data_IF_651409175460
#
_entry.id   IF_651409175460
#
_cell.length_a   1.000
_cell.length_b   1.000
_cell.length_c   1.000
_cell.angle_alpha   90.00
_cell.angle_beta   90.00
_cell.angle_gamma   90.00
#
_symmetry.space_group_name_H-M   'P 1'
#
loop_
_entity.id
_entity.type
_entity.pdbx_description
1 polymer ?
#
# COMPACT_ATOMS: atom_id res chain seq x y z
N UNK A 1 20.54 13.02 2.54
CA UNK A 1 20.63 11.57 1.82
C UNK A 1 21.41 10.76 3.00
N UNK A 2 20.18 9.41 2.88
CA UNK A 2 20.17 8.30 4.43
C UNK A 2 19.68 7.11 3.74
N UNK A 3 20.92 5.92 4.42
CA UNK A 3 20.55 4.50 3.91
C UNK A 3 18.91 4.69 3.91
N UNK A 4 18.28 3.66 2.58
CA UNK A 4 17.23 3.41 2.59
C UNK A 4 16.40 4.71 1.84
N UNK A 5 17.51 5.75 1.38
CA UNK A 5 16.80 6.69 0.77
C UNK A 5 15.88 7.55 0.83
N UNK A 6 14.65 7.89 -0.77
CA UNK A 6 12.91 8.29 -0.04
C UNK A 6 12.25 7.99 0.75
N UNK A 7 12.85 6.38 1.10
CA UNK A 7 11.65 5.58 1.63
C UNK A 7 11.93 6.52 3.04
N UNK A 8 12.56 6.94 3.36
CA UNK A 8 12.89 7.80 4.86
C UNK A 8 12.37 8.76 5.16
N UNK A 9 12.16 9.36 4.28
CA UNK A 9 11.47 10.95 3.98
C UNK A 9 9.78 10.66 3.42
N UNK A 10 9.73 10.25 3.17
CA UNK A 10 8.14 10.32 2.20
C UNK A 10 7.11 10.26 2.99
N UNK A 11 5.99 10.31 2.51
CA UNK A 11 4.55 10.93 3.29
C UNK A 11 4.16 9.10 3.79
N UNK A 12 4.84 7.92 4.17
CA UNK A 12 4.66 6.67 4.14
C UNK A 12 3.32 6.59 3.34
N UNK A 13 2.40 6.44 2.50
CA UNK A 13 1.53 6.63 1.80
C UNK A 13 1.73 5.15 0.27
N UNK A 14 0.80 4.25 0.70
CA UNK A 14 1.50 2.73 0.27
C UNK A 14 0.22 2.97 -1.01
N UNK A 15 0.87 2.78 -2.29
CA UNK A 15 0.45 2.74 -3.68
C UNK A 15 0.46 2.41 -4.86
N UNK A 16 0.09 1.55 -5.35
CA UNK A 16 1.11 0.41 -6.83
C UNK A 16 0.63 0.89 -7.90
N UNK A 17 -0.97 1.86 -8.13
CA UNK A 17 -1.09 2.71 -9.24
C UNK A 17 -2.30 1.18 -9.75
N UNK A 18 -2.75 1.67 -11.01
CA UNK A 18 -3.94 0.61 -11.45
C UNK A 18 -3.65 -0.68 -12.53
N UNK A 19 -3.94 -1.60 -12.57
CA UNK A 19 -3.70 -2.50 -12.89
C UNK A 19 -3.06 -2.24 -14.39
N UNK A 20 -4.13 -1.43 -15.18
CA UNK A 20 -3.87 -0.49 -16.48
C UNK A 20 -2.34 -0.22 -16.65
N UNK A 21 -1.71 0.92 -15.36
CA UNK A 21 -0.52 1.20 -15.53
C UNK A 21 0.90 0.03 -15.73
N UNK A 22 0.56 -0.88 -16.00
CA UNK A 22 0.89 -2.07 -15.83
C UNK A 22 1.09 -2.45 -17.28
N UNK A 23 -0.04 -3.29 -17.81
CA UNK A 23 -0.13 -3.63 -19.03
C UNK A 23 -0.46 -2.80 -20.25
N UNK A 24 -0.04 -1.47 -19.87
CA UNK A 24 0.00 -0.35 -21.10
C UNK A 24 1.80 -0.30 -21.19
N UNK A 25 2.48 -0.89 -20.64
CA UNK A 25 3.88 -0.42 -20.68
C UNK A 25 4.33 -1.84 -22.12
N UNK A 26 3.61 -2.78 -22.02
CA UNK A 26 3.81 -3.75 -23.12
C UNK A 26 5.31 -4.30 -23.05
N UNK A 27 5.42 -4.61 -22.21
CA UNK A 27 7.33 -5.07 -22.13
C UNK A 27 6.24 -6.46 -21.81
N UNK A 28 7.07 -7.32 -22.28
CA UNK A 28 6.50 -9.10 -21.92
C UNK A 28 7.61 -8.85 -20.52
N UNK A 29 6.90 -9.70 -19.39
CA UNK A 29 7.04 -9.84 -17.98
C UNK A 29 6.59 -8.95 -17.01
N UNK A 30 6.36 -7.64 -17.44
CA UNK A 30 5.47 -6.62 -16.58
C UNK A 30 4.03 -6.20 -16.68
N UNK A 31 3.32 -7.26 -17.56
CA UNK A 31 1.79 -6.85 -17.38
C UNK A 31 1.51 -7.37 -16.11
N UNK A 32 0.31 -6.20 -15.51
CA UNK A 32 -0.54 -6.81 -14.68
C UNK A 32 -0.38 -7.88 -13.45
N UNK A 33 -1.08 -9.24 -14.50
CA UNK A 33 -0.61 -10.70 -14.10
C UNK A 33 0.61 -10.95 -13.47
N UNK A 34 1.92 -10.25 -14.40
CA UNK A 34 3.29 -11.15 -13.87
C UNK A 34 3.72 -10.35 -12.72
N UNK A 35 3.08 -8.77 -12.52
CA UNK A 35 4.10 -8.04 -10.97
C UNK A 35 3.21 -8.55 -9.77
N UNK A 36 2.14 -8.61 -9.75
CA UNK A 36 1.47 -9.31 -8.50
C UNK A 36 1.55 -10.07 -7.88
N UNK A 37 2.09 -11.00 -7.95
CA UNK A 37 2.61 -12.27 -7.19
C UNK A 37 3.92 -11.34 -6.27
N UNK A 38 4.88 -10.38 -7.07
CA UNK A 38 5.43 -9.76 -6.48
C UNK A 38 4.85 -8.47 -5.63
N UNK A 39 4.04 -8.01 -6.11
CA UNK A 39 3.87 -6.90 -4.73
C UNK A 39 2.97 -7.69 -3.69
N UNK A 40 2.70 -8.97 -4.27
CA UNK A 40 2.12 -9.35 -2.19
C UNK A 40 3.36 -9.89 -1.50
N UNK A 41 4.44 -10.80 -2.56
CA UNK A 41 5.42 -11.12 -2.07
C UNK A 41 5.94 -10.58 -1.23
N UNK A 42 6.51 -9.27 -1.27
CA UNK A 42 7.08 -8.32 -0.53
C UNK A 42 6.06 -7.64 0.99
N UNK A 43 4.89 -7.89 0.43
CA UNK A 43 3.80 -7.28 1.46
C UNK A 43 3.54 -8.33 2.91
N UNK A 44 3.46 -7.68 4.21
CA UNK A 44 3.06 -7.75 5.24
C UNK A 44 2.09 -6.95 6.13
N UNK A 45 1.01 -7.35 5.72
CA UNK A 45 -0.65 -7.11 5.88
C UNK A 45 -0.60 -8.05 7.67
N UNK A 46 -0.74 -7.18 8.53
CA UNK A 46 -0.53 -8.28 9.96
C UNK A 46 -2.39 -8.37 9.70
N UNK A 47 -3.09 -7.79 9.84
CA UNK A 47 -4.77 -7.99 10.06
C UNK A 47 -5.42 -7.65 9.11
N UNK A 48 -5.05 -8.47 7.88
CA UNK A 48 -5.80 -8.32 6.67
C UNK A 48 -7.28 -8.55 6.81
N UNK A 49 -8.26 -8.77 7.43
CA UNK A 49 -9.47 -8.66 7.80
C UNK A 49 -10.06 -7.27 8.26
N UNK A 50 -9.21 -6.88 9.25
CA UNK A 50 -9.67 -6.22 9.78
C UNK A 50 -9.32 -4.48 9.22
N UNK A 51 -8.33 -4.33 8.14
CA UNK A 51 -8.22 -3.98 7.79
C UNK A 51 -9.10 -3.83 6.06
N UNK A 52 -9.49 -4.68 5.81
CA UNK A 52 -10.62 -4.99 4.84
C UNK A 52 -9.93 -4.96 3.16
N UNK A 53 -8.73 -5.60 3.21
CA UNK A 53 -7.89 -5.96 2.24
C UNK A 53 -8.35 -7.23 2.10
N UNK A 54 -8.11 -7.33 0.50
CA UNK A 54 -8.19 -9.04 -0.06
C UNK A 54 -6.91 -9.98 -0.06
N UNK A 55 -7.18 -10.92 -0.10
CA UNK A 55 -5.64 -11.37 -0.13
C UNK A 55 -5.48 -12.37 -1.42
N UNK A 56 -6.43 -11.60 -2.35
CA UNK A 56 -6.28 -12.06 -3.74
C UNK A 56 -5.22 -10.74 -4.08
N UNK A 57 -5.27 -9.63 -3.50
CA UNK A 57 -4.68 -8.85 -4.29
C UNK A 57 -3.45 -8.33 -3.16
N UNK A 58 -3.62 -8.62 -1.65
CA UNK A 58 -2.66 -8.16 -0.42
C UNK A 58 -1.72 -9.35 0.22
N UNK A 59 -0.43 -9.19 0.49
CA UNK A 59 0.43 -10.21 0.75
C UNK A 59 0.17 -10.43 2.13
N UNK A 60 1.19 -11.46 2.99
CA UNK A 60 1.38 -11.33 4.65
C UNK A 60 2.38 -12.39 4.40
N UNK A 61 3.39 -12.33 5.78
CA UNK A 61 4.55 -12.70 5.67
C UNK A 61 6.01 -11.94 4.66
N UNK A 62 5.20 -11.00 3.81
CA UNK A 62 6.88 -10.37 3.39
C UNK A 62 7.36 -9.41 4.63
N UNK A 63 8.24 -8.45 4.48
CA UNK A 63 9.33 -7.80 5.06
C UNK A 63 8.57 -6.35 4.80
N UNK A 64 7.64 -6.27 4.03
CA UNK A 64 7.33 -4.82 4.16
C UNK A 64 5.69 -4.36 4.59
N UNK A 65 5.61 -4.02 5.68
CA UNK A 65 4.52 -3.64 6.72
C UNK A 65 3.61 -2.84 6.22
N UNK A 66 2.69 -3.16 5.99
CA UNK A 66 1.29 -2.16 5.64
C UNK A 66 0.40 -2.44 6.84
N UNK A 67 -0.06 -0.96 7.00
CA UNK A 67 -0.85 -0.85 8.58
C UNK A 67 -1.95 1.01 7.96
N UNK A 68 -2.78 0.94 8.97
CA UNK A 68 -3.77 2.01 9.00
C UNK A 68 -2.96 3.01 9.89
N UNK A 69 -3.22 4.40 9.35
CA UNK A 69 -2.22 5.62 9.79
C UNK A 69 -3.66 5.44 11.65
N UNK A 70 -2.03 5.56 12.48
CA UNK A 70 -2.28 5.23 13.64
C UNK A 70 -3.46 6.05 14.40
N UNK A 71 -3.07 7.34 13.86
CA UNK A 71 -3.91 8.92 14.15
C UNK A 71 -4.70 9.58 13.38
N UNK A 72 -5.74 9.37 13.46
CA UNK A 72 -7.33 9.54 12.34
C UNK A 72 -7.48 11.40 12.71
N UNK A 73 -7.35 11.97 11.78
CA UNK A 73 -7.73 13.26 12.19
C UNK A 73 -9.40 13.80 12.26
N UNK A 74 -10.36 14.19 12.60
CA UNK A 74 -11.89 14.21 12.41
C UNK A 74 -12.15 14.46 11.45
N UNK A 75 -11.29 15.59 11.11
CA UNK A 75 -11.90 15.85 9.81
C UNK A 75 -11.22 15.36 8.59
N UNK A 76 -10.68 14.31 8.07
CA UNK A 76 -10.20 13.41 7.39
C UNK A 76 -11.82 12.43 7.45
N UNK A 77 -12.41 12.17 8.49
CA UNK A 77 -13.99 11.73 8.10
C UNK A 77 -14.64 12.44 7.35
N UNK A 78 -14.54 13.56 8.63
CA UNK A 78 -15.80 14.90 7.22
C UNK A 78 -15.64 15.11 6.23
N UNK A 79 -14.19 14.93 5.78
CA UNK A 79 -13.78 15.17 4.56
C UNK A 79 -14.72 13.71 3.40
N UNK A 80 -14.41 12.60 3.62
CA UNK A 80 -14.69 11.45 3.67
C UNK A 80 -16.81 11.47 2.97
N UNK A 81 -16.92 11.63 4.02
CA UNK A 81 -18.43 12.00 4.32
C UNK A 81 -18.83 13.51 3.33
N UNK A 82 -18.44 14.76 3.39
CA UNK A 82 -18.87 15.56 2.17
C UNK A 82 -18.17 14.91 0.63
N UNK A 83 -17.06 14.45 0.66
CA UNK A 83 -17.20 13.61 -0.52
C UNK A 83 -18.24 12.52 -1.17
N UNK A 84 -18.56 11.49 -0.29
CA UNK A 84 -19.65 11.12 -0.36
C UNK A 84 -21.04 12.03 -0.49
N UNK A 85 -21.75 12.67 -0.43
CA UNK A 85 -22.13 14.17 0.11
C UNK A 85 -22.29 14.35 -1.34
N UNK A 86 -21.41 14.82 -2.18
CA UNK A 86 -20.81 15.43 -3.74
C UNK A 86 -21.12 14.45 -4.67
N UNK A 87 -21.20 13.18 -4.34
CA UNK A 87 -21.50 11.76 -5.34
C UNK A 87 -20.36 11.22 -5.73
N UNK A 88 -19.06 11.54 -4.85
CA UNK A 88 -17.56 10.96 -5.23
C UNK A 88 -17.97 9.23 -4.45
N UNK A 89 -17.67 8.33 -5.58
CA UNK A 89 -17.35 6.86 -4.68
C UNK A 89 -16.86 6.80 -3.65
N UNK A 90 -16.84 5.94 -2.96
CA UNK A 90 -16.01 5.31 -2.06
C UNK A 90 -15.52 4.37 -2.20
N UNK A 91 -13.84 4.01 -1.88
CA UNK A 91 -12.79 3.52 -2.34
C UNK A 91 -12.26 3.12 -0.67
N UNK A 92 -12.62 1.55 -0.68
CA UNK A 92 -12.15 1.12 0.82
C UNK A 92 -10.24 0.61 0.40
N UNK A 93 -9.96 0.46 -0.49
CA UNK A 93 -8.61 -0.32 -1.43
C UNK A 93 -8.40 0.29 -2.43
N UNK A 94 -7.40 1.01 -2.97
CA UNK A 94 -7.02 1.24 -4.15
C UNK A 94 -6.32 0.86 -4.42
N UNK A 95 -5.70 -0.46 -3.72
CA UNK A 95 -4.64 -1.30 -4.20
C UNK A 95 -5.19 -2.69 -4.36
N UNK A 96 -6.62 -2.79 -4.71
CA UNK A 96 -7.75 -3.89 -5.11
C UNK A 96 -7.86 -3.85 -6.70
N UNK A 97 -7.45 -4.44 -7.52
CA UNK A 97 -7.40 -4.33 -9.40
C UNK A 97 -8.53 -4.81 -9.61
N UNK A 98 -9.48 -5.52 -8.41
CA UNK A 98 -11.04 -6.10 -9.13
C UNK A 98 -11.89 -4.61 -9.62
N UNK A 99 -11.69 -3.39 -8.18
CA UNK A 99 -12.36 -2.27 -8.22
C UNK A 99 -11.77 -1.22 -9.36
N UNK A 100 -13.06 -0.19 -8.88
CA UNK A 100 -12.70 1.45 -10.14
C UNK A 100 -12.00 1.65 -9.22
N UNK A 101 -10.19 2.53 -9.46
CA UNK A 101 -9.50 3.00 -8.80
C UNK A 101 -10.44 4.48 -8.40
N UNK A 102 -11.17 4.85 -9.10
CA UNK A 102 -11.82 6.06 -8.55
C UNK A 102 -12.97 6.36 -7.31
N UNK A 103 -12.17 7.65 -6.50
CA UNK A 103 -13.03 7.74 -5.42
C UNK A 103 -12.62 8.53 -4.35
N UNK A 104 -13.24 8.55 -3.09
CA UNK A 104 -12.60 9.03 -2.02
C UNK A 104 -12.44 7.66 -0.70
N UNK A 105 -11.10 7.82 -0.30
CA UNK A 105 -10.36 6.41 0.40
C UNK A 105 -9.63 6.71 1.29
N UNK A 106 -9.68 5.99 2.56
CA UNK A 106 -7.99 6.09 3.20
C UNK A 106 -7.04 5.47 2.73
N UNK A 107 -5.76 5.60 2.40
CA UNK A 107 -4.20 4.91 1.99
C UNK A 107 -4.12 4.42 3.40
N UNK A 108 -3.40 3.12 2.95
CA UNK A 108 -2.30 2.20 3.62
C UNK A 108 -1.45 3.15 3.97
N UNK A 109 -0.64 2.65 5.37
CA UNK A 109 0.44 3.23 4.99
C UNK A 109 2.01 2.07 5.70
N UNK A 110 3.11 2.59 4.86
CA UNK A 110 3.94 1.77 5.48
C UNK A 110 4.60 1.99 6.32
N UNK A 111 3.92 1.18 7.72
CA UNK A 111 4.53 1.75 8.86
C UNK A 111 4.53 0.39 9.65
N UNK A 112 4.85 0.00 10.98
CA UNK A 112 4.93 -0.55 11.72
C UNK A 112 4.54 0.02 13.41
N UNK A 113 3.32 -0.16 14.16
CA UNK A 113 2.88 0.34 15.17
C UNK A 113 3.37 1.76 15.11
N UNK A 114 2.83 2.98 13.80
CA UNK A 114 2.91 3.76 14.07
C UNK A 114 4.35 5.04 13.75
N UNK A 115 5.42 3.73 13.41
CA UNK A 115 6.69 4.07 13.25
C UNK A 115 6.99 3.54 11.40
N UNK A 116 7.30 4.71 11.01
CA UNK A 116 7.86 3.95 9.46
C UNK A 116 8.31 3.00 9.37
N UNK A 117 7.72 2.66 8.01
CA UNK A 117 8.57 1.24 7.62
C UNK A 117 9.21 1.77 6.03
N UNK A 118 10.88 1.73 6.83
CA UNK A 118 12.01 1.69 5.46
C UNK A 118 12.14 0.62 4.52
N UNK A 119 12.64 1.04 3.30
CA UNK A 119 13.45 -0.11 2.61
C UNK A 119 14.81 -0.65 3.03
N UNK A 120 15.58 0.24 3.98
CA UNK A 120 16.68 0.20 5.06
C UNK A 120 16.04 -0.93 5.79
N UNK A 121 15.30 -0.51 6.81
CA UNK A 121 14.45 -1.36 7.66
C UNK A 121 13.65 -2.30 7.35
N UNK A 122 13.06 -2.60 6.10
CA UNK A 122 12.11 -3.83 6.05
C UNK A 122 13.65 -5.22 5.30
N UNK A 123 14.18 -4.47 4.46
CA UNK A 123 14.89 -5.84 3.85
C UNK A 123 16.64 -4.93 4.29
N UNK A 124 17.15 -4.04 4.52
CA UNK A 124 18.87 -4.24 4.50
C UNK A 124 19.27 -4.41 5.90
N UNK A 125 17.89 -4.45 7.24
CA UNK A 125 18.37 -4.55 8.68
C UNK A 125 18.57 -6.59 8.76
N UNK A 126 17.25 -7.14 7.63
CA UNK A 126 17.50 -8.36 7.40
C UNK A 126 18.59 -8.97 6.99
N UNK A 127 19.28 -8.55 5.69
CA UNK A 127 20.46 -8.66 4.59
C UNK A 127 21.78 -8.75 5.38
N UNK A 128 21.73 -7.95 6.89
CA UNK A 128 23.10 -7.93 7.07
C UNK A 128 23.42 -8.49 8.33
N UNK A 129 22.49 -10.20 8.57
CA UNK A 129 22.63 -10.84 9.28
C UNK A 129 23.30 -11.96 8.18
N UNK A 130 23.55 -12.05 7.08
CA UNK A 130 23.87 -12.96 6.58
C UNK A 130 25.81 -12.89 6.67
N UNK A 131 26.01 -14.26 6.96
CA UNK A 131 27.49 -14.69 7.07
C UNK A 131 28.36 -14.51 5.62
#
# INVERSE_FOLDING_TARGET
>A
KVLGGSSCTFACLYHRGSAMDYDQWNIPGWSSADVLPFFKQIEHVEEMTELGLSPEFHGQGGDWTLDQVRYQNPLSQRFLEVASAAGLGTNTDFNDWSRPQDGAGRFHVSEINGERCSGALAFLEKAKKRS
#
